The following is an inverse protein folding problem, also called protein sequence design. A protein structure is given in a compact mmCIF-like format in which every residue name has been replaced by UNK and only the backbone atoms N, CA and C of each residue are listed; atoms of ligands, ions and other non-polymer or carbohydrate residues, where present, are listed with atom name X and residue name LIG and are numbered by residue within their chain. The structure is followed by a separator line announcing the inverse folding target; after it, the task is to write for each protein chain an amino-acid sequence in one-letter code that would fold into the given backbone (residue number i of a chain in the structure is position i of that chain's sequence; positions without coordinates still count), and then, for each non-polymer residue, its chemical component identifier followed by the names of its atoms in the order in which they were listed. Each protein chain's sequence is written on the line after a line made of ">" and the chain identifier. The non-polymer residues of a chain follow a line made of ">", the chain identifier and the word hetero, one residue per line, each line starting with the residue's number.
data_IF_431920676380
#
_entry.id   IF_431920676380
#
_cell.length_a   1.000
_cell.length_b   1.000
_cell.length_c   1.000
_cell.angle_alpha   90.00
_cell.angle_beta   90.00
_cell.angle_gamma   90.00
#
_symmetry.space_group_name_H-M   'P 1'
#
loop_
_entity.id
_entity.type
_entity.pdbx_description
1 polymer ?
#
# COMPACT_ATOMS: atom_id res chain seq x y z
N UNK A 1 53.06 16.38 30.27
CA UNK A 1 52.31 16.64 28.99
C UNK A 1 50.69 15.57 29.64
N UNK A 2 49.60 16.31 28.76
CA UNK A 2 48.27 16.22 28.88
C UNK A 2 47.25 15.24 29.52
N UNK A 3 46.91 15.46 30.57
CA UNK A 3 46.05 14.84 31.08
C UNK A 3 44.57 14.52 29.94
N UNK A 4 43.80 13.49 29.69
CA UNK A 4 41.97 13.67 29.27
C UNK A 4 42.18 11.93 29.17
N UNK A 5 41.49 11.37 30.15
CA UNK A 5 40.60 10.43 29.60
C UNK A 5 39.93 9.91 31.36
N UNK A 6 38.79 10.91 31.55
CA UNK A 6 37.87 10.74 32.42
C UNK A 6 36.77 11.56 31.97
N UNK A 7 35.44 11.34 31.84
CA UNK A 7 34.52 12.10 31.34
C UNK A 7 34.82 11.45 29.90
N UNK A 8 33.33 10.79 29.77
CA UNK A 8 31.83 10.54 30.18
C UNK A 8 31.30 9.22 30.30
N UNK A 9 31.08 8.97 31.58
CA UNK A 9 30.60 7.99 31.96
C UNK A 9 28.74 8.34 32.22
N UNK A 10 28.28 7.74 30.96
CA UNK A 10 26.66 8.22 30.52
C UNK A 10 26.17 6.94 30.26
N UNK A 11 25.63 5.70 30.92
CA UNK A 11 24.47 4.87 30.93
C UNK A 11 23.42 5.84 30.81
N UNK A 12 22.98 5.41 29.78
CA UNK A 12 21.31 5.71 29.79
C UNK A 12 20.23 4.91 30.63
N UNK A 13 20.54 5.06 31.76
CA UNK A 13 19.48 4.45 32.44
C UNK A 13 17.75 5.08 32.26
N UNK A 14 16.93 4.54 31.68
CA UNK A 14 15.75 4.61 32.02
C UNK A 14 14.79 5.82 32.97
N UNK A 15 14.27 6.32 32.31
CA UNK A 15 12.98 7.40 32.74
C UNK A 15 12.34 8.11 31.94
N UNK A 16 11.30 7.59 31.18
CA UNK A 16 10.31 8.06 31.56
C UNK A 16 8.88 6.82 31.00
N UNK A 17 8.02 6.66 31.58
CA UNK A 17 7.26 5.58 31.75
C UNK A 17 6.20 6.23 30.62
N UNK A 18 5.88 4.78 29.73
CA UNK A 18 4.13 4.83 29.12
C UNK A 18 4.37 4.94 27.76
N UNK A 19 4.50 3.53 26.91
CA UNK A 19 3.69 2.95 26.31
C UNK A 19 4.09 2.12 25.05
N UNK A 20 4.00 0.97 24.88
CA UNK A 20 4.60 -0.20 24.07
C UNK A 20 6.06 0.08 23.38
N UNK A 21 7.27 -0.29 22.91
CA UNK A 21 7.63 -0.15 22.15
C UNK A 21 7.31 -0.80 20.99
N UNK A 22 7.10 -0.36 19.59
CA UNK A 22 6.76 -0.44 18.20
C UNK A 22 7.81 -0.38 17.72
N UNK A 23 8.62 -0.93 17.46
CA UNK A 23 9.69 -1.21 16.67
C UNK A 23 9.37 -0.66 15.21
N UNK A 24 9.59 0.40 14.66
CA UNK A 24 9.37 0.96 13.40
C UNK A 24 10.34 0.84 12.83
N UNK A 25 10.04 0.42 11.01
CA UNK A 25 11.73 0.80 10.29
C UNK A 25 11.35 1.66 9.29
N UNK A 26 12.31 2.43 9.13
CA UNK A 26 12.14 3.38 8.55
C UNK A 26 12.47 3.25 7.75
N UNK A 27 11.92 3.30 5.64
CA UNK A 27 12.08 3.59 4.90
C UNK A 27 12.53 4.75 4.68
N UNK A 28 13.58 4.91 3.68
CA UNK A 28 14.13 6.00 3.01
C UNK A 28 14.25 6.21 1.54
N UNK A 29 13.31 7.04 1.01
CA UNK A 29 13.30 7.32 -0.21
C UNK A 29 13.75 8.68 -0.87
N UNK A 30 14.82 8.47 -1.30
CA UNK A 30 15.74 10.01 -1.05
C UNK A 30 15.44 10.97 0.26
N UNK A 31 15.18 12.28 0.22
CA UNK A 31 15.20 12.30 1.44
C UNK A 31 13.86 12.42 2.06
N UNK A 32 13.01 11.36 1.83
CA UNK A 32 11.52 11.25 2.64
C UNK A 32 12.41 9.61 3.54
N UNK A 33 11.69 10.21 4.92
CA UNK A 33 12.02 9.29 5.84
C UNK A 33 10.19 8.47 6.26
N UNK A 34 9.90 7.44 5.50
CA UNK A 34 8.88 6.55 6.12
C UNK A 34 9.10 5.48 7.10
N UNK A 35 8.22 5.81 7.81
CA UNK A 35 8.02 5.33 9.29
C UNK A 35 7.23 4.11 9.13
N UNK A 36 7.28 3.13 8.92
CA UNK A 36 6.65 1.72 9.07
C UNK A 36 6.57 1.26 10.36
N UNK A 37 5.84 1.32 10.57
CA UNK A 37 5.11 -0.11 11.81
C UNK A 37 4.12 -1.08 11.39
N UNK A 38 4.12 -2.14 12.41
CA UNK A 38 3.10 -2.97 11.80
C UNK A 38 1.37 -3.05 11.60
N UNK A 39 1.38 -2.14 12.68
CA UNK A 39 0.06 -1.26 12.73
C UNK A 39 -0.21 -0.35 10.79
N UNK A 40 0.05 0.04 10.68
CA UNK A 40 0.32 1.12 9.70
C UNK A 40 -0.04 -0.24 8.08
N UNK A 41 1.20 -1.06 8.22
CA UNK A 41 1.37 -1.94 7.52
C UNK A 41 -0.28 -2.96 6.85
N UNK A 42 -0.59 -2.97 8.35
CA UNK A 42 -1.91 -3.66 8.46
C UNK A 42 -3.34 -3.09 7.69
N UNK A 43 -3.04 -1.70 8.09
CA UNK A 43 -4.18 -0.86 8.11
C UNK A 43 -3.83 -0.47 6.30
N UNK A 44 -2.71 -0.06 5.69
CA UNK A 44 -2.35 -0.52 4.07
C UNK A 44 -2.78 -1.26 3.53
N UNK A 45 -2.51 -2.58 4.50
CA UNK A 45 -3.12 -4.00 3.95
C UNK A 45 -4.82 -3.96 3.53
N UNK A 46 -5.29 -3.50 4.29
CA UNK A 46 -7.12 -3.36 4.98
C UNK A 46 -6.79 -2.48 3.11
N UNK A 47 -6.70 -1.23 3.66
CA UNK A 47 -7.08 -0.34 2.18
C UNK A 47 -6.82 -0.95 0.60
N UNK A 48 -5.74 -1.66 0.40
CA UNK A 48 -5.22 -2.61 -0.58
C UNK A 48 -6.51 -3.41 -1.28
N UNK A 49 -6.68 -4.12 0.10
CA UNK A 49 -7.65 -5.01 -0.02
C UNK A 49 -9.08 -4.53 -0.60
N UNK A 50 -9.76 -3.19 0.35
CA UNK A 50 -10.90 -3.22 -0.45
C UNK A 50 -10.84 -2.34 -2.11
N UNK A 51 -9.56 -2.05 -2.15
CA UNK A 51 -9.38 -1.04 -3.61
C UNK A 51 -9.37 -2.13 -4.29
N UNK A 52 -9.00 -3.05 -4.11
CA UNK A 52 -8.79 -4.47 -4.80
C UNK A 52 -10.38 -5.29 -5.24
N UNK A 53 -11.07 -5.28 -4.32
CA UNK A 53 -12.51 -5.38 -4.40
C UNK A 53 -13.22 -4.53 -5.25
N UNK A 54 -13.17 -3.32 -4.89
CA UNK A 54 -13.93 -2.30 -5.84
C UNK A 54 -13.06 -1.96 -7.38
N UNK A 55 -11.87 -2.55 -7.28
CA UNK A 55 -11.77 -2.47 -8.98
C UNK A 55 -12.14 -3.70 -9.68
N UNK A 56 -11.91 -4.73 -8.48
CA UNK A 56 -13.16 -6.21 -9.49
C UNK A 56 -14.06 -5.87 -9.81
N UNK A 57 -15.24 -5.22 -8.81
CA UNK A 57 -16.64 -5.11 -8.77
C UNK A 57 -16.43 -3.87 -10.04
N UNK A 58 -15.91 -3.17 -10.13
CA UNK A 58 -15.85 -2.27 -11.62
C UNK A 58 -15.72 -2.79 -12.74
N UNK A 59 -14.57 -3.82 -12.75
CA UNK A 59 -14.47 -4.69 -13.82
C UNK A 59 -15.47 -5.38 -14.60
N UNK A 60 -16.22 -6.27 -13.10
CA UNK A 60 -17.58 -6.86 -13.43
C UNK A 60 -18.43 -6.01 -14.27
N UNK A 61 -18.85 -4.33 -13.25
CA UNK A 61 -19.84 -3.67 -14.09
C UNK A 61 -19.22 -3.38 -15.51
N UNK A 62 -18.22 -3.11 -15.51
CA UNK A 62 -17.73 -3.02 -17.07
C UNK A 62 -17.78 -3.60 -18.38
N UNK A 63 -17.82 -5.24 -17.71
CA UNK A 63 -17.89 -5.82 -18.65
C UNK A 63 -19.66 -6.70 -18.73
N UNK A 64 -20.01 -6.48 -17.84
CA UNK A 64 -21.73 -6.82 -17.82
C UNK A 64 -22.47 -5.75 -19.02
N UNK A 65 -21.83 -4.63 -19.32
CA UNK A 65 -22.28 -3.49 -20.59
C UNK A 65 -22.19 -4.29 -21.78
N UNK A 66 -23.42 -4.50 -22.31
CA UNK A 66 -22.91 -5.45 -23.46
C UNK A 66 -22.90 -4.48 -24.85
N UNK A 67 -21.85 -4.84 -25.56
CA UNK A 67 -21.58 -3.93 -26.34
C UNK A 67 -22.79 -3.89 -27.37
N UNK A 68 -23.65 -4.47 -27.97
CA UNK A 68 -24.81 -3.97 -28.40
C UNK A 68 -25.56 -2.73 -27.62
N UNK A 69 -25.61 -2.69 -26.56
CA UNK A 69 -26.44 -1.51 -25.58
C UNK A 69 -25.35 -0.16 -26.17
N UNK A 70 -24.16 -0.17 -26.70
CA UNK A 70 -23.76 0.86 -27.04
C UNK A 70 -23.56 1.11 -28.77
N UNK A 71 -24.52 0.58 -29.37
CA UNK A 71 -25.02 0.63 -30.67
C UNK A 71 -25.64 2.47 -30.23
N UNK A 72 -25.15 3.34 -30.77
CA UNK A 72 -24.92 4.63 -30.50
C UNK A 72 -25.41 5.15 -31.67
N UNK A 73 -26.31 6.44 -32.25
CA UNK A 73 -26.82 6.58 -33.48
C UNK A 73 -25.70 7.92 -34.28
N UNK A 74 -24.41 7.25 -34.10
CA UNK A 74 -23.14 7.48 -34.80
C UNK A 74 -21.69 6.08 -34.51
N UNK A 75 -21.38 5.66 -35.35
CA UNK A 75 -20.46 4.64 -35.72
C UNK A 75 -19.07 5.10 -34.97
N UNK A 76 -18.66 6.88 -35.11
CA UNK A 76 -17.33 7.04 -34.33
C UNK A 76 -17.81 7.16 -32.52
N UNK A 77 -19.30 7.39 -32.08
CA UNK A 77 -19.18 7.24 -31.38
C UNK A 77 -18.90 5.78 -30.14
N UNK A 78 -19.67 4.67 -31.33
CA UNK A 78 -19.30 3.17 -30.80
C UNK A 78 -17.93 2.96 -31.02
N UNK A 79 -16.77 2.89 -31.68
CA UNK A 79 -15.65 2.91 -31.51
C UNK A 79 -15.04 3.21 -30.12
N UNK A 80 -15.20 4.75 -30.02
CA UNK A 80 -15.14 5.69 -28.68
C UNK A 80 -15.08 4.59 -27.26
N UNK A 81 -16.57 4.33 -27.61
CA UNK A 81 -16.99 3.59 -26.31
C UNK A 81 -16.40 2.09 -26.05
N UNK A 82 -16.66 1.55 -27.39
CA UNK A 82 -15.97 0.22 -27.78
C UNK A 82 -14.01 0.17 -26.81
N UNK A 83 -13.40 1.41 -27.35
CA UNK A 83 -12.07 1.44 -26.88
C UNK A 83 -11.90 1.90 -25.46
N UNK A 84 -13.11 2.22 -24.94
CA UNK A 84 -13.06 3.04 -23.68
C UNK A 84 -13.39 2.30 -22.51
N UNK A 85 -14.36 1.21 -22.75
CA UNK A 85 -15.12 -0.36 -21.99
C UNK A 85 -13.70 -0.98 -22.28
N UNK A 86 -12.64 -1.20 -23.05
CA UNK A 86 -11.76 -2.30 -23.22
C UNK A 86 -10.80 -1.28 -22.55
N UNK A 87 -10.00 -0.10 -22.66
CA UNK A 87 -9.67 1.22 -21.32
C UNK A 87 -9.90 0.62 -20.33
N UNK A 88 -10.72 0.58 -19.75
CA UNK A 88 -11.31 0.32 -18.53
C UNK A 88 -11.41 -0.59 -17.91
N UNK A 89 -11.45 -2.21 -18.59
CA UNK A 89 -10.99 -3.33 -18.02
C UNK A 89 -9.86 -3.77 -18.20
N UNK A 90 -8.68 -3.11 -18.86
CA UNK A 90 -7.76 -3.08 -18.62
C UNK A 90 -7.04 -2.66 -17.55
N UNK A 91 -7.13 -1.33 -17.53
CA UNK A 91 -6.62 -1.07 -16.12
C UNK A 91 -7.69 -0.87 -14.94
N UNK A 92 -8.36 -1.43 -14.79
CA UNK A 92 -9.61 -2.36 -13.72
C UNK A 92 -8.55 -3.61 -12.86
N UNK A 93 -8.54 -4.30 -13.87
CA UNK A 93 -7.75 -5.41 -13.64
C UNK A 93 -6.40 -5.14 -13.13
N UNK A 94 -5.65 -4.82 -14.04
CA UNK A 94 -4.34 -4.39 -13.57
C UNK A 94 -4.21 -3.87 -12.31
N UNK A 95 -4.86 -2.78 -11.73
CA UNK A 95 -5.38 -2.27 -10.54
C UNK A 95 -5.24 -3.18 -9.44
N UNK A 96 -6.71 -4.25 -9.92
CA UNK A 96 -6.81 -5.22 -9.12
C UNK A 96 -5.57 -6.53 -8.29
N UNK A 97 -4.96 -6.90 -9.80
CA UNK A 97 -3.68 -7.42 -9.22
C UNK A 97 -2.72 -6.85 -8.95
N UNK A 98 -2.31 -5.66 -9.07
CA UNK A 98 -1.35 -4.72 -8.25
C UNK A 98 -1.43 -4.72 -6.84
N UNK A 99 -3.24 -4.20 -6.37
CA UNK A 99 -3.35 -4.39 -5.54
C UNK A 99 -3.64 -5.46 -4.32
N UNK A 100 -3.67 -6.59 -4.90
CA UNK A 100 -3.68 -7.44 -4.34
C UNK A 100 -2.09 -8.08 -3.98
N UNK A 101 -1.33 -7.89 -5.00
CA UNK A 101 -0.38 -8.31 -4.52
C UNK A 101 0.55 -7.51 -3.46
N UNK A 102 0.18 -5.88 -3.48
CA UNK A 102 0.43 -5.05 -2.11
C UNK A 102 -0.36 -5.40 -1.15
N UNK A 103 -1.67 -5.66 -0.94
CA UNK A 103 -1.68 -6.70 0.08
C UNK A 103 -1.26 -7.35 0.85
N UNK A 104 -0.77 -8.89 0.06
CA UNK A 104 0.10 -9.55 0.24
C UNK A 104 1.54 -9.39 0.97
N UNK A 105 2.11 -8.25 0.53
CA UNK A 105 3.62 -7.77 0.48
C UNK A 105 3.14 -6.83 1.99
N UNK A 106 2.51 -5.95 2.01
CA UNK A 106 2.30 -5.42 3.63
C UNK A 106 2.01 -6.23 4.45
N UNK A 107 0.97 -7.59 4.49
CA UNK A 107 0.75 -8.51 5.45
C UNK A 107 1.66 -9.19 5.87
N UNK A 108 2.86 -9.42 4.59
CA UNK A 108 4.28 -10.22 4.76
C UNK A 108 5.15 -9.27 5.73
N UNK A 109 4.95 -8.13 5.47
CA UNK A 109 6.29 -6.75 6.17
C UNK A 109 5.30 -6.35 7.17
N UNK A 110 4.33 -6.15 7.20
CA UNK A 110 3.78 -6.46 9.16
C UNK A 110 4.40 -7.81 9.88
N UNK A 111 4.09 -9.30 9.36
CA UNK A 111 4.45 -10.22 9.73
C UNK A 111 5.91 -10.03 10.81
N UNK A 112 6.70 -9.56 9.99
CA UNK A 112 7.88 -9.24 9.97
C UNK A 112 8.66 -8.67 10.82
N UNK A 113 7.59 -7.37 10.93
CA UNK A 113 7.79 -6.49 12.14
C UNK A 113 7.29 -6.50 13.11
N UNK A 114 6.20 -7.58 13.27
CA UNK A 114 6.14 -8.12 14.57
C UNK A 114 6.66 -9.48 15.36
N UNK A 115 7.54 -9.86 14.17
CA UNK A 115 8.46 -11.21 14.52
C UNK A 115 9.77 -10.34 14.87
N UNK A 116 10.93 -9.51 14.45
CA UNK A 116 11.45 -8.67 15.34
C UNK A 116 11.25 -8.15 16.39
N UNK A 117 10.34 -7.84 16.89
CA UNK A 117 9.71 -7.16 18.29
C UNK A 117 9.38 -8.33 19.14
N UNK A 118 9.94 -10.09 19.17
CA UNK A 118 9.89 -11.09 20.10
C UNK A 118 11.34 -11.19 19.85
#
# INVERSE_FOLDING_TARGET
>A
MIKTGKLLFASPTSGVDGEGKQQTRTFKFGDLQVELTSGKAYIGAAIAFIFSFLSWELSQGVQSIAESSLQYANDNALLLAKSLRGSLLVMSYSSTILSAFATVGLILLAGQLRSEDK
#
